data_IF_168632865962
#
_entry.id   IF_168632865962
#
_cell.length_a   1.000
_cell.length_b   1.000
_cell.length_c   1.000
_cell.angle_alpha   90.00
_cell.angle_beta   90.00
_cell.angle_gamma   90.00
#
_symmetry.space_group_name_H-M   'P 1'
#
loop_
_entity.id
_entity.type
_entity.pdbx_description
1 polymer ?
#
# COMPACT_ATOMS: atom_id res chain seq x y z
N UNK A 1 5.70 14.56 0.10
CA UNK A 1 4.95 13.08 0.41
C UNK A 1 6.05 12.59 2.53
N UNK A 2 5.03 12.63 2.84
CA UNK A 2 5.30 12.25 4.27
C UNK A 2 6.14 11.33 4.32
N UNK A 3 6.50 10.57 6.14
CA UNK A 3 6.36 9.40 6.53
C UNK A 3 5.28 8.65 6.82
N UNK A 4 6.27 7.09 6.72
CA UNK A 4 5.21 6.22 7.49
C UNK A 4 6.17 5.72 8.36
N UNK A 5 5.81 5.74 9.61
CA UNK A 5 6.64 5.37 10.75
C UNK A 5 5.91 4.23 11.71
N UNK A 6 6.64 3.87 12.81
CA UNK A 6 6.13 2.93 13.34
C UNK A 6 6.93 3.36 14.64
N UNK A 7 5.43 3.37 15.91
CA UNK A 7 5.48 4.15 17.13
C UNK A 7 5.07 3.09 18.30
N UNK A 8 5.59 3.49 19.31
CA UNK A 8 5.59 2.82 20.62
C UNK A 8 5.56 3.27 21.88
N UNK A 9 5.42 3.41 22.72
CA UNK A 9 5.50 4.53 24.13
C UNK A 9 7.22 4.53 24.39
N UNK A 10 8.52 4.42 23.59
CA UNK A 10 9.30 4.79 23.21
C UNK A 10 9.88 6.00 22.61
N UNK A 11 8.40 6.33 22.23
CA UNK A 11 8.96 7.54 21.51
C UNK A 11 8.69 9.09 22.36
N UNK A 12 7.93 8.12 23.25
CA UNK A 12 7.60 9.33 24.53
C UNK A 12 6.86 10.34 23.83
N UNK A 13 6.29 11.36 24.17
CA UNK A 13 5.24 12.84 24.01
C UNK A 13 5.52 13.07 22.71
N UNK A 14 4.93 12.79 21.63
CA UNK A 14 5.16 13.49 20.59
C UNK A 14 4.22 15.02 20.89
N UNK A 15 5.06 16.11 19.99
CA UNK A 15 4.38 16.78 19.47
C UNK A 15 3.38 16.79 18.52
N UNK A 16 1.92 16.48 18.23
CA UNK A 16 1.48 15.98 17.24
C UNK A 16 1.32 17.18 16.34
N UNK A 17 0.95 18.26 16.68
CA UNK A 17 0.86 19.56 15.60
C UNK A 17 1.78 19.67 15.18
N UNK A 18 3.00 19.45 15.10
CA UNK A 18 4.14 19.48 14.76
C UNK A 18 4.20 18.06 13.21
N UNK A 19 4.14 17.14 14.36
CA UNK A 19 4.37 15.78 13.81
C UNK A 19 2.89 15.47 12.51
N UNK A 20 1.87 15.93 12.37
CA UNK A 20 0.96 15.30 11.83
C UNK A 20 0.72 15.84 10.40
N UNK A 21 1.82 17.25 9.85
CA UNK A 21 1.71 17.68 8.45
C UNK A 21 2.76 16.11 7.75
N UNK A 22 3.85 15.66 8.48
CA UNK A 22 4.52 15.09 8.32
C UNK A 22 4.47 13.58 8.08
N UNK A 23 3.18 13.15 8.31
CA UNK A 23 2.55 11.69 8.48
C UNK A 23 2.08 11.00 7.31
N UNK A 24 2.20 9.80 6.49
CA UNK A 24 1.19 9.85 5.72
C UNK A 24 0.65 8.31 6.09
N UNK A 25 1.35 7.68 7.34
CA UNK A 25 0.44 6.63 7.98
C UNK A 25 1.51 6.38 9.01
N UNK A 26 1.12 5.52 10.18
CA UNK A 26 1.46 5.49 11.17
C UNK A 26 0.73 3.95 11.78
N UNK A 27 1.86 3.07 12.42
CA UNK A 27 1.66 1.93 13.40
C UNK A 27 2.04 1.76 14.20
N UNK A 28 1.12 1.48 15.16
CA UNK A 28 1.80 1.96 16.71
C UNK A 28 1.30 0.60 17.55
N UNK A 29 2.33 0.69 17.96
CA UNK A 29 2.44 -0.88 19.47
C UNK A 29 1.24 -0.91 20.17
N UNK A 30 0.22 -1.79 20.09
CA UNK A 30 -1.06 -2.14 21.12
C UNK A 30 -0.01 -2.60 22.60
N UNK A 31 0.85 -3.95 22.23
CA UNK A 31 1.22 -4.39 23.17
C UNK A 31 2.42 -5.43 23.17
N UNK A 32 3.04 -5.81 24.17
CA UNK A 32 4.19 -6.47 24.43
C UNK A 32 3.76 -8.52 24.57
N UNK A 33 3.46 -8.92 24.55
CA UNK A 33 3.28 -10.28 25.09
C UNK A 33 1.71 -9.60 25.25
N UNK A 34 0.83 -10.98 25.92
CA UNK A 34 -0.34 -10.95 26.64
C UNK A 34 -0.15 -9.86 28.06
N UNK A 35 1.01 -9.76 28.71
CA UNK A 35 1.27 -9.25 29.63
C UNK A 35 1.69 -7.73 29.86
N UNK A 36 1.97 -7.39 28.67
CA UNK A 36 2.13 -5.65 28.68
C UNK A 36 1.43 -4.99 27.76
N UNK A 37 0.66 -3.87 28.20
CA UNK A 37 -0.29 -2.81 27.04
C UNK A 37 0.58 -1.92 27.27
N UNK A 38 1.17 -1.19 26.08
CA UNK A 38 2.18 -0.10 25.90
C UNK A 38 0.88 1.05 26.31
N UNK A 39 1.69 1.64 27.30
CA UNK A 39 0.92 2.77 28.02
C UNK A 39 0.47 4.33 27.28
N UNK A 40 1.13 4.32 26.34
CA UNK A 40 1.09 5.74 25.28
C UNK A 40 -0.36 5.49 24.09
N UNK A 41 -0.59 4.06 23.85
CA UNK A 41 -1.31 3.69 22.77
C UNK A 41 -2.67 4.52 22.53
N UNK A 42 -3.52 4.30 23.70
CA UNK A 42 -4.39 5.20 23.43
C UNK A 42 -4.81 6.73 23.36
N UNK A 43 -3.50 7.07 24.01
CA UNK A 43 -3.51 8.72 23.72
C UNK A 43 -2.65 9.01 22.44
N UNK A 44 -2.14 8.03 21.51
CA UNK A 44 -1.56 8.42 20.43
C UNK A 44 -2.78 8.31 19.64
N UNK A 45 -3.83 7.31 19.48
CA UNK A 45 -4.61 7.31 18.90
C UNK A 45 -5.42 8.10 19.09
N UNK A 46 -6.24 8.48 20.29
CA UNK A 46 -7.38 9.88 20.15
C UNK A 46 -6.47 10.69 19.75
N UNK A 47 -4.97 11.19 19.61
CA UNK A 47 -4.39 12.71 19.10
C UNK A 47 -3.94 12.60 17.06
N UNK A 48 -3.85 10.84 17.19
CA UNK A 48 -4.35 10.49 15.43
C UNK A 48 -5.46 10.93 14.70
N UNK A 49 -6.39 10.37 15.62
CA UNK A 49 -8.11 10.67 15.46
C UNK A 49 -7.89 12.08 15.21
N UNK A 50 -7.80 12.88 16.12
CA UNK A 50 -8.21 13.98 16.31
C UNK A 50 -7.66 14.69 14.86
N UNK A 51 -6.63 14.43 14.23
CA UNK A 51 -5.63 14.90 13.15
C UNK A 51 -5.69 14.11 12.33
N UNK A 52 -6.73 13.24 11.98
CA UNK A 52 -7.25 12.42 10.72
C UNK A 52 -5.77 11.91 10.17
N UNK A 53 -4.79 11.32 10.93
CA UNK A 53 -4.13 11.02 10.84
C UNK A 53 -4.09 8.90 10.50
N UNK A 54 -3.90 8.68 9.61
CA UNK A 54 -4.73 6.93 9.45
C UNK A 54 -3.45 6.05 10.16
N UNK A 55 -3.83 5.13 10.63
CA UNK A 55 -2.90 4.50 11.62
C UNK A 55 -3.85 2.90 11.56
N UNK A 56 -2.31 1.76 11.57
CA UNK A 56 -2.52 0.62 11.51
C UNK A 56 -2.16 0.09 13.64
N UNK A 57 -2.38 -1.06 13.71
CA UNK A 57 -1.51 -1.33 15.38
C UNK A 57 -0.79 -2.49 14.81
N UNK A 58 0.27 -2.86 16.05
CA UNK A 58 0.91 -3.91 16.12
C UNK A 58 1.29 -4.46 17.69
N UNK A 59 1.45 -5.75 17.25
CA UNK A 59 1.53 -6.28 18.80
C UNK A 59 3.19 -7.13 18.64
N UNK A 60 4.08 -6.91 19.76
CA UNK A 60 5.12 -7.89 19.79
C UNK A 60 4.66 -9.40 20.11
N UNK A 61 4.96 -10.09 19.33
CA UNK A 61 4.61 -11.58 19.71
C UNK A 61 5.39 -11.94 20.94
N UNK A 62 4.20 -12.77 21.84
CA UNK A 62 5.38 -13.46 23.45
C UNK A 62 4.99 -14.71 22.93
N UNK A 63 3.73 -15.44 22.15
CA UNK A 63 3.19 -16.92 22.65
C UNK A 63 4.29 -18.11 22.73
N UNK A 64 3.86 -18.70 23.37
CA UNK A 64 4.55 -19.90 23.83
C UNK A 64 4.26 -21.34 23.40
N UNK A 65 2.81 -21.21 22.59
CA UNK A 65 1.85 -22.00 22.29
C UNK A 65 0.57 -21.74 21.13
N UNK A 66 0.54 -22.55 20.66
CA UNK A 66 -0.78 -22.16 19.95
C UNK A 66 -2.12 -21.61 20.65
N UNK A 67 -2.42 -22.28 21.73
CA UNK A 67 -3.39 -22.02 22.46
C UNK A 67 -3.09 -20.13 23.01
N UNK A 68 -1.65 -19.83 23.62
CA UNK A 68 -1.51 -18.73 23.65
C UNK A 68 -1.25 -18.37 22.55
N UNK A 69 -0.77 -18.46 21.29
CA UNK A 69 -1.00 -17.39 20.04
C UNK A 69 -2.51 -17.09 19.68
N UNK A 70 -3.30 -17.64 20.10
CA UNK A 70 -4.89 -17.48 19.84
C UNK A 70 -4.99 -16.28 21.28
N UNK A 71 -4.89 -17.06 22.42
CA UNK A 71 -5.37 -15.50 23.54
C UNK A 71 -4.51 -14.68 23.10
N UNK A 72 -3.13 -14.50 22.85
CA UNK A 72 -2.20 -13.21 22.44
C UNK A 72 -2.92 -12.05 21.54
N UNK A 73 -3.40 -13.12 20.44
CA UNK A 73 -4.50 -12.06 19.54
C UNK A 73 -5.67 -11.64 20.08
N UNK A 74 -6.57 -12.64 20.86
CA UNK A 74 -7.72 -12.05 21.21
C UNK A 74 -7.20 -10.73 22.39
N UNK A 75 -6.36 -10.90 22.70
CA UNK A 75 -6.11 -9.61 23.49
C UNK A 75 -5.15 -8.34 23.27
N UNK A 76 -4.94 -8.51 21.87
CA UNK A 76 -4.34 -7.18 20.95
C UNK A 76 -5.32 -6.87 20.81
N UNK A 77 -6.98 -7.52 19.90
CA UNK A 77 -7.99 -7.44 18.88
C UNK A 77 -8.28 -6.37 20.00
N UNK A 78 -8.58 -7.15 20.98
CA UNK A 78 -9.58 -6.41 22.07
C UNK A 78 -8.70 -5.08 23.02
N UNK A 79 -7.18 -4.72 22.89
CA UNK A 79 -7.33 -3.75 23.49
C UNK A 79 -6.88 -2.47 22.38
N UNK A 80 -6.52 -3.07 20.82
CA UNK A 80 -6.21 -1.75 19.55
C UNK A 80 -7.80 -1.21 19.22
N UNK A 81 -7.73 -0.32 18.71
CA UNK A 81 -8.75 0.37 18.40
C UNK A 81 -9.18 -0.40 17.06
N UNK A 82 -9.94 0.25 16.83
CA UNK A 82 -11.28 -0.37 15.79
C UNK A 82 -10.80 -0.13 14.42
N UNK A 83 -10.58 1.31 14.95
CA UNK A 83 -10.54 1.74 13.55
C UNK A 83 -9.25 1.81 12.83
N UNK A 84 -8.17 1.37 13.41
CA UNK A 84 -6.74 0.49 12.79
C UNK A 84 -7.49 0.25 11.00
N UNK A 85 -6.55 0.19 10.59
CA UNK A 85 -6.83 -0.07 9.43
C UNK A 85 -5.99 -1.40 8.72
N UNK A 86 -5.02 -1.68 9.55
CA UNK A 86 -4.54 -2.82 9.24
C UNK A 86 -4.00 -3.67 10.78
N UNK A 87 -4.03 -4.69 11.24
CA UNK A 87 -3.20 -5.65 12.51
C UNK A 87 -1.60 -6.10 11.75
N UNK A 88 -1.11 -5.62 12.77
CA UNK A 88 0.23 -6.38 12.48
C UNK A 88 0.66 -7.39 13.69
N UNK A 89 1.19 -8.73 13.30
CA UNK A 89 2.09 -9.28 14.09
C UNK A 89 3.78 -9.17 14.17
N UNK A 90 4.23 -8.92 14.92
CA UNK A 90 5.24 -8.62 15.30
C UNK A 90 6.27 -9.29 15.43
N UNK A 91 6.76 -10.32 15.21
CA UNK A 91 8.00 -11.33 15.65
C UNK A 91 9.21 -11.47 14.86
N UNK A 92 9.96 -10.93 16.39
CA UNK A 92 11.47 -10.85 16.42
C UNK A 92 11.79 -11.90 17.10
N UNK A 93 11.85 -12.75 17.98
CA UNK A 93 12.19 -13.53 19.44
C UNK A 93 11.61 -15.19 18.89
N UNK A 94 12.31 -16.18 19.68
CA UNK A 94 12.00 -17.00 19.38
C UNK A 94 11.36 -17.82 21.03
N UNK A 95 10.07 -17.97 20.93
CA UNK A 95 9.04 -18.00 22.17
C UNK A 95 8.19 -19.52 22.31
N UNK A 96 8.44 -19.94 21.01
CA UNK A 96 8.26 -21.33 20.92
C UNK A 96 9.26 -22.10 19.95
N UNK A 97 8.44 -23.32 19.74
CA UNK A 97 9.33 -24.21 18.72
C UNK A 97 9.05 -24.01 17.59
N UNK A 98 8.13 -23.99 16.99
CA UNK A 98 7.33 -23.58 15.94
C UNK A 98 6.70 -22.11 15.69
N UNK A 99 7.80 -21.08 15.62
CA UNK A 99 7.17 -20.07 15.49
C UNK A 99 6.03 -19.96 14.17
N UNK A 100 6.54 -20.25 13.15
CA UNK A 100 5.30 -20.31 12.01
C UNK A 100 4.09 -20.88 12.46
N UNK A 101 3.61 -21.84 13.05
CA UNK A 101 2.21 -22.10 13.25
C UNK A 101 1.88 -21.69 14.34
N UNK A 102 2.32 -20.94 15.59
CA UNK A 102 2.05 -19.98 16.11
C UNK A 102 1.58 -18.75 15.92
N UNK A 103 2.45 -17.96 15.17
CA UNK A 103 1.95 -16.87 13.69
C UNK A 103 0.79 -16.94 12.91
N UNK A 104 0.99 -18.34 12.24
CA UNK A 104 -0.54 -18.18 11.78
C UNK A 104 -1.70 -18.54 12.44
N UNK A 105 -1.28 -19.10 13.21
CA UNK A 105 -2.60 -18.89 14.41
C UNK A 105 -2.72 -17.93 15.26
N UNK A 106 -1.23 -16.94 15.55
CA UNK A 106 -2.33 -15.30 15.95
C UNK A 106 -3.09 -14.77 14.66
N UNK A 107 -2.29 -14.94 13.39
CA UNK A 107 -2.68 -14.37 12.34
C UNK A 107 -4.14 -14.15 12.26
N UNK A 108 -4.70 -15.93 11.98
CA UNK A 108 -6.08 -16.54 11.69
C UNK A 108 -6.73 -15.96 12.76
N UNK A 109 -6.33 -16.09 13.85
CA UNK A 109 -7.55 -15.31 15.01
C UNK A 109 -8.25 -14.14 14.95
N UNK A 110 -6.95 -12.53 14.31
CA UNK A 110 -7.65 -11.79 14.49
C UNK A 110 -8.46 -11.72 13.02
N UNK A 111 -7.87 -12.48 12.09
CA UNK A 111 -9.19 -12.32 11.05
C UNK A 111 -10.25 -12.67 11.37
N UNK A 112 -10.81 -13.99 12.31
CA UNK A 112 -11.60 -14.69 12.95
C UNK A 112 -12.79 -13.77 13.63
N UNK A 113 -11.83 -12.53 14.68
CA UNK A 113 -12.13 -11.65 15.29
C UNK A 113 -12.63 -10.41 14.53
N UNK A 114 -12.33 -10.28 12.83
CA UNK A 114 -13.11 -9.18 12.12
C UNK A 114 -11.71 -8.86 11.54
N UNK A 115 -10.47 -8.51 12.05
CA UNK A 115 -9.15 -7.84 11.63
C UNK A 115 -9.52 -7.95 9.53
N UNK A 116 -9.51 -7.12 8.47
CA UNK A 116 -9.71 -7.20 7.44
C UNK A 116 -8.51 -7.64 6.49
N UNK A 117 -7.22 -6.64 7.24
CA UNK A 117 -5.65 -6.43 6.60
C UNK A 117 -5.22 -6.97 7.81
N UNK A 118 -4.32 -7.86 7.93
CA UNK A 118 -3.76 -8.46 8.77
C UNK A 118 -2.45 -8.56 7.82
N UNK A 119 -1.04 -7.88 8.67
CA UNK A 119 0.34 -8.30 8.12
C UNK A 119 1.42 -8.94 9.18
N UNK A 120 2.38 -9.39 9.03
CA UNK A 120 3.51 -9.69 9.43
C UNK A 120 4.84 -9.23 9.24
N UNK A 121 5.36 -8.66 10.33
CA UNK A 121 6.51 -8.01 11.03
C UNK A 121 7.45 -8.86 10.90
N UNK A 122 8.79 -9.10 10.22
CA UNK A 122 9.83 -10.16 10.76
C UNK A 122 11.18 -9.70 10.69
N UNK A 123 11.61 -10.11 12.18
CA UNK A 123 12.85 -9.22 11.86
C UNK A 123 13.99 -10.46 11.05
N UNK A 124 15.00 -9.39 10.13
CA UNK A 124 15.72 -10.20 9.36
C UNK A 124 16.67 -11.87 9.79
N UNK A 125 16.71 -11.53 10.73
CA UNK A 125 17.49 -12.56 11.31
C UNK A 125 16.85 -14.01 11.73
N UNK A 126 15.48 -13.65 11.71
CA UNK A 126 14.51 -14.74 12.37
C UNK A 126 13.80 -15.51 10.89
N UNK A 127 13.39 -14.70 9.90
CA UNK A 127 12.98 -15.34 8.78
C UNK A 127 13.10 -16.45 7.97
N UNK A 128 14.34 -16.47 8.13
CA UNK A 128 14.41 -18.19 7.15
C UNK A 128 14.47 -19.21 8.49
N UNK A 129 15.50 -19.27 9.85
CA UNK A 129 14.80 -20.21 10.96
C UNK A 129 13.41 -20.60 11.68
N UNK A 130 13.13 -19.44 11.33
CA UNK A 130 11.52 -19.35 11.53
C UNK A 130 10.40 -19.93 10.23
N UNK A 131 11.08 -20.25 9.38
CA UNK A 131 10.11 -20.63 7.88
C UNK A 131 9.24 -19.63 7.30
N UNK A 132 9.12 -18.46 7.88
CA UNK A 132 8.24 -17.32 7.43
C UNK A 132 7.26 -17.02 6.21
N UNK A 133 8.28 -17.37 5.35
CA UNK A 133 7.86 -17.58 4.21
C UNK A 133 6.53 -18.17 3.88
N UNK A 134 6.32 -19.22 5.10
CA UNK A 134 5.27 -20.06 4.74
C UNK A 134 3.99 -19.53 5.60
N UNK A 135 4.19 -18.22 5.81
CA UNK A 135 3.02 -17.65 6.53
C UNK A 135 1.78 -16.63 5.78
N UNK A 136 0.95 -17.32 5.94
CA UNK A 136 0.19 -16.39 4.74
C UNK A 136 -0.79 -15.00 5.68
N UNK A 137 -0.53 -14.06 5.33
CA UNK A 137 -0.47 -12.85 5.47
C UNK A 137 -0.92 -11.49 4.59
N UNK A 138 -1.67 -10.66 4.55
CA UNK A 138 -2.14 -9.59 3.43
C UNK A 138 -0.96 -8.82 3.01
N UNK A 139 -0.16 -8.91 3.76
CA UNK A 139 1.13 -7.72 3.30
C UNK A 139 2.21 -8.59 4.19
N UNK A 140 3.68 -8.27 4.22
CA UNK A 140 5.04 -8.50 4.69
C UNK A 140 5.86 -7.22 5.28
N UNK A 141 6.24 -6.95 6.12
CA UNK A 141 7.13 -6.00 6.61
C UNK A 141 8.50 -6.53 7.21
N UNK A 142 9.78 -6.04 6.70
CA UNK A 142 10.83 -6.43 7.09
C UNK A 142 12.07 -5.13 7.30
N UNK A 143 12.91 -5.24 8.60
CA UNK A 143 13.38 -4.52 8.95
C UNK A 143 15.20 -4.78 7.69
N UNK A 144 15.28 -3.99 7.01
CA UNK A 144 17.02 -3.96 6.99
C UNK A 144 17.63 -2.75 6.98
N UNK A 145 18.73 -2.55 8.10
CA UNK A 145 19.12 -1.37 8.30
C UNK A 145 21.16 -0.97 7.65
N UNK A 146 21.00 0.11 6.60
CA UNK A 146 22.22 0.05 5.97
C UNK A 146 22.23 0.05 4.45
N UNK A 147 21.12 0.61 4.09
CA UNK A 147 21.04 1.09 2.62
C UNK A 147 20.64 -0.58 1.44
N UNK A 148 20.77 -1.79 2.15
CA UNK A 148 20.43 -2.48 1.14
C UNK A 148 18.92 -2.64 1.36
N UNK A 149 18.04 -3.11 0.34
CA UNK A 149 16.49 -3.62 0.28
C UNK A 149 16.95 -4.75 1.10
N UNK A 150 15.69 -5.50 1.51
CA UNK A 150 15.36 -6.83 2.45
C UNK A 150 15.63 -8.06 1.28
N UNK A 151 16.42 -8.70 1.96
CA UNK A 151 16.74 -9.76 1.10
C UNK A 151 15.39 -10.81 0.88
N UNK A 152 14.40 -10.66 0.76
CA UNK A 152 13.04 -11.34 0.85
C UNK A 152 12.51 -10.29 0.30
N UNK A 153 11.18 -10.80 -0.21
CA UNK A 153 10.30 -10.14 -0.69
C UNK A 153 9.27 -9.75 0.73
N UNK A 154 9.09 -7.97 0.32
CA UNK A 154 8.03 -7.51 1.63
C UNK A 154 7.73 -6.24 1.07
N UNK A 155 6.25 -5.79 1.65
CA UNK A 155 5.62 -4.67 0.56
C UNK A 155 6.00 -3.13 1.55
N UNK A 156 6.32 -3.29 3.02
CA UNK A 156 6.94 -2.50 3.67
C UNK A 156 8.31 -3.08 3.90
N UNK A 157 9.28 -1.74 3.65
CA UNK A 157 10.84 -2.24 3.92
C UNK A 157 10.77 -1.18 5.25
N UNK A 158 11.07 -1.34 6.99
CA UNK A 158 11.86 -0.26 7.67
C UNK A 158 13.28 -0.27 7.29
N UNK A 159 13.42 0.82 6.74
CA UNK A 159 15.07 1.22 6.63
C UNK A 159 15.95 1.71 7.83
N UNK A 160 15.66 2.54 8.35
CA UNK A 160 16.19 2.50 9.68
C UNK A 160 15.63 2.86 10.54
N UNK A 161 16.13 2.66 11.71
CA UNK A 161 15.71 2.70 13.16
C UNK A 161 16.44 4.11 14.10
N UNK A 162 17.40 4.93 13.58
CA UNK A 162 17.72 6.34 13.87
C UNK A 162 16.81 7.35 13.25
N UNK A 163 16.19 7.35 12.11
CA UNK A 163 15.47 8.21 11.78
C UNK A 163 14.93 9.25 12.31
N UNK A 164 14.68 10.75 11.82
CA UNK A 164 14.23 11.91 12.94
C UNK A 164 13.31 12.91 12.29
N UNK A 165 11.87 12.41 12.88
CA UNK A 165 10.66 13.44 12.16
C UNK A 165 10.56 14.20 12.87
N UNK A 166 10.22 15.61 12.65
CA UNK A 166 9.95 16.65 13.49
C UNK A 166 8.56 16.62 14.36
N UNK A 167 8.57 16.95 15.42
CA UNK A 167 7.52 16.56 16.33
C UNK A 167 7.67 14.76 16.95
N UNK A 168 8.70 14.22 16.34
CA UNK A 168 8.30 12.90 16.99
C UNK A 168 10.47 12.40 17.66
N UNK A 169 11.00 13.59 16.66
CA UNK A 169 12.29 13.29 17.26
C UNK A 169 13.07 11.92 16.61
N UNK A 170 13.89 10.92 17.68
CA UNK A 170 13.99 9.67 16.84
C UNK A 170 13.11 8.63 16.38
N UNK A 171 13.08 7.93 15.43
CA UNK A 171 11.75 7.07 15.33
C UNK A 171 12.38 5.84 14.06
N UNK A 172 11.58 5.11 13.75
CA UNK A 172 11.41 3.84 12.67
C UNK A 172 11.04 4.43 11.78
N UNK A 173 11.74 4.97 10.25
CA UNK A 173 11.36 4.95 8.88
C UNK A 173 10.84 3.79 8.44
N UNK A 174 9.84 4.03 7.24
CA UNK A 174 9.46 2.54 6.67
C UNK A 174 8.82 3.06 5.14
N UNK A 175 9.22 2.43 4.35
CA UNK A 175 9.19 2.53 2.44
C UNK A 175 7.89 1.81 2.31
N UNK A 176 7.52 1.85 1.30
CA UNK A 176 6.42 0.91 0.26
C UNK A 176 6.87 0.71 -1.04
N UNK A 177 7.77 -0.66 -0.84
CA UNK A 177 8.57 -0.96 -1.68
C UNK A 177 8.34 -2.60 -2.70
N UNK A 178 6.70 -3.11 -2.14
CA UNK A 178 5.95 -4.45 -2.39
C UNK A 178 4.95 -3.55 -3.54
N UNK A 179 4.17 -4.70 -3.80
CA UNK A 179 2.54 -4.04 -4.33
C UNK A 179 1.23 -3.31 -4.13
N UNK A 180 1.39 -2.97 -2.72
CA UNK A 180 0.09 -2.73 -1.86
C UNK A 180 0.82 -0.80 -1.95
N UNK A 181 -0.48 -0.51 -2.37
CA UNK A 181 0.02 1.43 -2.66
C UNK A 181 -0.26 1.92 -1.17
N UNK A 182 -0.21 3.16 -0.98
CA UNK A 182 -0.23 3.89 0.20
C UNK A 182 -1.65 3.88 0.74
N UNK A 183 -2.42 3.98 -0.44
CA UNK A 183 -4.01 4.20 -0.07
C UNK A 183 -4.84 3.15 0.61
N UNK A 184 -3.95 1.90 -0.01
CA UNK A 184 -4.27 0.28 0.65
C UNK A 184 -4.25 0.30 2.15
N UNK A 185 -3.05 1.20 2.66
CA UNK A 185 -2.64 0.84 4.36
C UNK A 185 -3.42 2.35 4.21
N UNK A 186 -3.87 3.63 4.21
CA UNK A 186 -4.59 4.02 4.70
C UNK A 186 -5.78 4.05 4.69
N UNK A 187 -6.46 3.23 4.00
CA UNK A 187 -7.93 2.48 4.02
C UNK A 187 -8.74 3.91 3.13
N UNK A 188 -7.52 4.90 2.89
CA UNK A 188 -8.26 5.94 2.03
C UNK A 188 -9.13 5.35 0.89
N UNK A 189 -10.39 5.68 1.10
CA UNK A 189 -11.33 5.30 -0.55
C UNK A 189 -10.92 6.06 -1.36
N UNK A 190 -10.64 6.07 -2.78
CA UNK A 190 -10.22 7.22 -3.04
C UNK A 190 -11.65 8.13 -3.21
N UNK A 191 -10.89 9.27 -2.38
CA UNK A 191 -11.65 10.40 -2.26
C UNK A 191 -12.41 11.22 -3.80
N UNK A 192 -13.53 11.20 -4.14
CA UNK A 192 -13.64 11.55 -5.58
C UNK A 192 -13.95 13.12 -4.85
N UNK A 193 -12.28 13.57 -4.72
CA UNK A 193 -12.48 14.99 -4.36
C UNK A 193 -11.01 15.60 -5.49
N UNK A 194 -11.92 16.53 -6.10
CA UNK A 194 -11.21 17.66 -7.19
C UNK A 194 -9.75 17.57 -6.52
N UNK A 195 -8.86 16.72 -7.27
CA UNK A 195 -7.80 16.98 -6.89
C UNK A 195 -7.18 17.11 -8.53
N UNK A 196 -6.82 18.22 -8.90
CA UNK A 196 -6.30 18.38 -10.05
C UNK A 196 -4.66 17.73 -9.68
N UNK A 197 -4.62 16.37 -10.15
CA UNK A 197 -3.64 16.05 -10.40
C UNK A 197 -2.56 16.93 -12.09
N UNK A 198 -1.75 16.87 -11.66
CA UNK A 198 -0.97 17.07 -13.00
C UNK A 198 -0.72 16.07 -13.80
N UNK A 199 -1.84 15.79 -14.50
CA UNK A 199 -1.41 14.16 -15.11
C UNK A 199 -0.61 14.25 -16.39
N UNK A 200 0.13 13.64 -16.28
CA UNK A 200 1.27 13.52 -17.01
C UNK A 200 0.11 13.03 -18.14
N UNK A 201 -0.42 13.71 -19.17
CA UNK A 201 -0.99 13.63 -20.34
C UNK A 201 -0.69 12.62 -21.20
N UNK A 202 -1.59 11.62 -20.77
CA UNK A 202 -1.42 10.06 -21.49
C UNK A 202 -2.35 10.64 -22.62
N UNK A 203 -1.49 11.08 -24.06
CA UNK A 203 -2.55 11.62 -25.05
C UNK A 203 -2.83 10.09 -25.32
N UNK A 204 -3.82 10.13 -26.01
CA UNK A 204 -4.63 8.73 -26.37
C UNK A 204 -5.86 9.40 -27.19
N UNK A 205 -5.42 8.72 -28.13
CA UNK A 205 -6.74 9.36 -29.09
C UNK A 205 -7.93 7.71 -29.49
N UNK A 206 -9.13 8.12 -29.29
CA UNK A 206 -9.96 7.34 -29.96
C UNK A 206 -10.49 8.03 -30.89
N UNK A 207 -10.96 7.39 -32.32
CA UNK A 207 -11.21 7.87 -32.93
C UNK A 207 -12.95 7.76 -32.93
N UNK A 208 -13.82 8.14 -34.08
CA UNK A 208 -15.16 7.88 -33.67
C UNK A 208 -15.23 6.82 -34.92
N UNK A 209 -16.74 5.64 -34.49
CA UNK A 209 -17.13 4.78 -35.64
C UNK A 209 -16.81 5.07 -36.85
N UNK A 210 -16.61 4.20 -37.91
CA UNK A 210 -16.38 4.72 -39.41
C UNK A 210 -16.32 3.05 -39.86
N UNK A 211 -16.58 3.09 -41.16
CA UNK A 211 -16.33 2.00 -41.91
C UNK A 211 -15.40 1.15 -41.97
N UNK A 212 -15.67 -0.47 -41.75
CA UNK A 212 -14.61 -1.52 -41.57
C UNK A 212 -13.65 -1.61 -42.90
N UNK A 213 -13.90 -0.97 -43.71
CA UNK A 213 -13.62 -0.89 -45.22
C UNK A 213 -12.55 0.09 -45.15
N UNK A 214 -12.63 1.16 -44.35
CA UNK A 214 -11.71 2.37 -43.83
C UNK A 214 -10.54 2.16 -43.07
N UNK A 215 -10.64 0.72 -42.33
CA UNK A 215 -9.98 0.41 -41.50
C UNK A 215 -8.03 -0.02 -41.88
N UNK A 216 -8.03 -0.61 -42.92
CA UNK A 216 -6.78 -0.44 -43.66
C UNK A 216 -6.30 1.23 -44.48
N UNK A 217 -6.46 1.93 -44.47
CA UNK A 217 -6.67 3.22 -44.18
C UNK A 217 -5.99 3.78 -42.72
N UNK A 218 -6.79 3.67 -42.12
CA UNK A 218 -6.27 3.95 -40.26
C UNK A 218 -5.38 3.19 -39.69
N UNK A 219 -4.82 2.17 -40.14
CA UNK A 219 -3.57 1.32 -39.41
C UNK A 219 -2.30 1.90 -40.37
N UNK A 220 -2.97 2.32 -41.89
CA UNK A 220 -1.62 2.96 -42.65
C UNK A 220 -1.46 4.61 -41.84
N UNK A 221 -2.27 5.03 -41.40
CA UNK A 221 -2.03 6.61 -40.56
C UNK A 221 -1.60 6.47 -39.16
N UNK A 222 -2.01 5.27 -38.75
CA UNK A 222 -1.42 5.19 -37.19
C UNK A 222 0.38 4.36 -37.83
N UNK A 223 0.55 3.35 -38.53
CA UNK A 223 1.72 3.24 -38.12
C UNK A 223 2.87 4.34 -38.70
N UNK A 224 1.99 5.24 -39.88
CA UNK A 224 3.09 6.80 -40.37
C UNK A 224 3.89 7.41 -39.24
N UNK A 225 2.62 7.69 -37.91
CA UNK A 225 2.51 8.09 -36.37
C UNK A 225 3.58 7.49 -35.52
N UNK A 226 3.80 6.00 -36.07
CA UNK A 226 4.07 4.74 -35.01
C UNK A 226 3.49 4.83 -33.88
N UNK A 227 2.17 4.89 -33.80
CA UNK A 227 1.35 4.51 -32.65
C UNK A 227 0.57 3.18 -33.33
N UNK A 228 0.42 2.71 -31.46
CA UNK A 228 -0.10 1.53 -31.83
C UNK A 228 -1.72 1.69 -31.29
N UNK A 229 -2.52 0.68 -31.58
CA UNK A 229 -3.91 1.03 -31.40
C UNK A 229 -4.68 -0.41 -31.36
N UNK A 230 -5.80 -0.57 -30.75
CA UNK A 230 -6.82 -1.44 -30.42
C UNK A 230 -7.94 -1.20 -31.48
N UNK A 231 -8.50 -2.06 -32.65
CA UNK A 231 -9.75 -1.64 -33.33
C UNK A 231 -10.81 -2.61 -32.72
N UNK A 232 -12.24 -1.76 -32.60
CA UNK A 232 -13.02 -2.60 -31.99
C UNK A 232 -14.37 -2.52 -32.98
N UNK A 233 -14.77 -3.50 -33.52
CA UNK A 233 -16.08 -3.80 -33.98
C UNK A 233 -17.14 -3.93 -33.09
N UNK A 234 -18.51 -2.86 -33.49
CA UNK A 234 -19.60 -2.38 -33.33
C UNK A 234 -20.49 -3.59 -33.32
N UNK A 235 -21.38 -3.63 -32.73
CA UNK A 235 -22.38 -4.73 -33.58
C UNK A 235 -23.40 -4.26 -34.69
N UNK A 236 -23.52 -3.32 -35.13
CA UNK A 236 -23.76 -2.43 -35.79
C UNK A 236 -22.98 -2.62 -37.27
N UNK A 237 -21.66 -3.60 -37.44
CA UNK A 237 -20.77 -3.52 -38.18
C UNK A 237 -19.85 -2.38 -38.35
N UNK A 238 -19.85 -1.01 -37.27
CA UNK A 238 -19.15 -0.31 -37.44
C UNK A 238 -17.89 -0.43 -36.80
N UNK A 239 -16.86 0.29 -36.85
CA UNK A 239 -15.74 -0.15 -36.19
C UNK A 239 -14.72 1.25 -35.70
N UNK A 240 -14.44 1.61 -34.56
CA UNK A 240 -13.57 2.74 -34.06
C UNK A 240 -12.32 1.96 -33.52
N UNK A 241 -10.83 3.05 -33.35
CA UNK A 241 -9.97 2.59 -32.59
C UNK A 241 -9.26 3.53 -31.41
N UNK A 242 -9.24 2.90 -30.43
CA UNK A 242 -8.11 3.20 -29.39
C UNK A 242 -6.52 3.62 -29.49
N UNK A 243 -6.04 4.27 -29.45
CA UNK A 243 -4.54 4.26 -29.64
C UNK A 243 -4.22 3.91 -28.05
N UNK A 244 -2.52 3.27 -27.85
CA UNK A 244 -1.77 3.20 -26.45
C UNK A 244 -1.55 4.89 -26.47
N UNK A 245 -0.75 4.93 -24.81
CA UNK A 245 -0.36 6.52 -24.96
C UNK A 245 0.63 6.85 -25.59
N UNK A 246 0.61 8.26 -26.25
CA UNK A 246 1.11 8.69 -27.38
C UNK A 246 2.30 10.14 -27.38
N UNK A 247 3.02 10.16 -27.49
CA UNK A 247 3.94 11.98 -27.60
C UNK A 247 2.97 13.10 -28.19
N UNK A 248 3.29 13.90 -27.67
CA UNK A 248 2.35 14.87 -28.68
C UNK A 248 2.64 15.48 -29.88
N UNK A 249 3.96 14.72 -30.48
CA UNK A 249 3.89 14.70 -31.41
C UNK A 249 3.20 13.88 -32.55
N UNK A 250 3.33 12.50 -31.82
CA UNK A 250 2.39 11.50 -32.78
C UNK A 250 1.39 12.15 -32.48
N UNK A 251 0.49 12.32 -31.80
CA UNK A 251 -0.70 13.04 -31.37
C UNK A 251 -1.34 13.80 -32.04
N UNK A 252 -0.27 15.19 -32.37
CA UNK A 252 -0.78 16.29 -33.05
C UNK A 252 -0.51 15.63 -34.97
N UNK A 253 0.12 14.65 -35.23
CA UNK A 253 0.27 14.61 -36.51
C UNK A 253 -1.18 13.37 -37.08
N UNK A 254 -1.77 12.56 -35.62
CA UNK A 254 -3.07 11.50 -36.13
C UNK A 254 -4.09 12.35 -35.98
N UNK A 255 -3.97 13.88 -35.22
CA UNK A 255 -5.11 14.70 -35.21
C UNK A 255 -5.28 15.28 -36.27
N UNK A 256 -4.07 15.97 -37.24
CA UNK A 256 -4.05 16.53 -38.46
C UNK A 256 -4.73 15.48 -39.33
N UNK A 257 -4.15 13.52 -39.57
CA UNK A 257 -4.68 13.45 -40.01
C UNK A 257 -6.12 13.10 -40.11
N UNK A 258 -6.63 12.89 -38.97
CA UNK A 258 -8.52 12.83 -38.24
C UNK A 258 -9.01 13.97 -38.62
N UNK A 259 -8.84 15.21 -38.31
CA UNK A 259 -9.16 16.47 -39.03
C UNK A 259 -9.33 16.57 -40.85
N UNK A 260 -8.55 15.98 -41.04
CA UNK A 260 -8.12 15.91 -42.85
C UNK A 260 -9.31 14.95 -43.32
N UNK A 261 -9.52 14.04 -42.43
CA UNK A 261 -10.87 12.99 -43.07
C UNK A 261 -11.97 13.43 -42.71
N UNK A 262 -12.03 14.74 -41.80
CA UNK A 262 -13.16 14.66 -41.35
C UNK A 262 -14.34 13.76 -40.49
N UNK A 263 -13.20 13.45 -39.32
CA UNK A 263 -13.45 12.04 -38.93
C UNK A 263 -13.46 12.30 -36.96
N UNK A 264 -14.33 12.51 -36.78
CA UNK A 264 -14.91 12.82 -35.49
C UNK A 264 -13.48 12.29 -34.26
N UNK A 265 -13.13 12.41 -33.02
CA UNK A 265 -12.29 11.88 -32.60
C UNK A 265 -11.87 12.45 -30.91
N UNK A 266 -11.85 11.47 -29.76
CA UNK A 266 -11.50 12.34 -28.62
C UNK A 266 -10.22 12.40 -28.10
N UNK A 267 -9.32 13.04 -27.56
CA UNK A 267 -8.12 12.93 -26.80
C UNK A 267 -8.77 12.48 -25.55
N UNK A 268 -8.31 11.44 -25.17
CA UNK A 268 -8.23 10.99 -23.39
C UNK A 268 -6.75 11.16 -22.86
#
# INVERSE_FOLDING_TARGET
>A
MGYIVDISKWNGNINWDVAAPQLDFVIARVQDGSNYVDPLYKNYVQAMKTRNIPFGNYAFCRFISIADAKKEAQDFWNRGDKSATVWVADVEVKTMDDMRAGTQTFIDELRRLGAKKVGLYVGHHVYEPFGMANVKSDFVWIPRYGGNKPAYPCDIWQYTETGNVPGIGKCDLNQLIGNKPLSWFTGAVPKQENVQAQVSKQNVIQSGAFSPYEAPEAMTALTSVKMTATFILQSDGLTYFISDPTSDAQLNGMKGWLDRKGWWYEVK
#
